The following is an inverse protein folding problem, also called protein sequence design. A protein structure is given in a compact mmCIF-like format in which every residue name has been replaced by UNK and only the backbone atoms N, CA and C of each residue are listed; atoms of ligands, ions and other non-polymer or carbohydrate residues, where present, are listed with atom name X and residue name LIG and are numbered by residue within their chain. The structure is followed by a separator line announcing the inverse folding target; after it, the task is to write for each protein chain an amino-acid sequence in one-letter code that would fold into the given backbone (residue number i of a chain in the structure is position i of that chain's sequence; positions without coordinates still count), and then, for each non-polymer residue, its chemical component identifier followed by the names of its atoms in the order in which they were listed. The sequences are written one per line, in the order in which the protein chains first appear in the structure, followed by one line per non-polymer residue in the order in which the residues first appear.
data_IF_946595239315
#
_entry.id   IF_946595239315
#
_cell.length_a   1.000
_cell.length_b   1.000
_cell.length_c   1.000
_cell.angle_alpha   90.00
_cell.angle_beta   90.00
_cell.angle_gamma   90.00
#
_symmetry.space_group_name_H-M   'P 1'
#
loop_
_entity.id
_entity.type
_entity.pdbx_description
1 polymer ?
#
# COMPACT_ATOMS: atom_id res chain seq x y z
N UNK A 1 -4.04 -15.24 4.90
CA UNK A 1 -4.08 -15.14 6.69
C UNK A 1 -5.38 -14.08 6.26
N UNK A 2 -7.31 -14.66 6.89
CA UNK A 2 -7.99 -13.67 7.08
C UNK A 2 -8.33 -13.07 7.98
N UNK A 3 -8.32 -12.17 8.18
CA UNK A 3 -8.39 -11.25 9.71
C UNK A 3 -10.22 -10.68 9.53
N UNK A 4 -10.21 -10.29 10.58
CA UNK A 4 -12.35 -9.85 11.04
C UNK A 4 -11.48 -8.25 10.52
N UNK A 5 -13.07 -7.83 9.72
CA UNK A 5 -13.16 -6.60 9.24
C UNK A 5 -12.39 -5.19 9.99
N UNK A 6 -12.66 -5.19 11.42
CA UNK A 6 -12.66 -4.36 12.27
C UNK A 6 -10.78 -4.36 12.80
N UNK A 7 -10.71 -5.32 13.37
CA UNK A 7 -8.96 -5.46 14.12
C UNK A 7 -8.43 -6.64 13.15
N UNK A 8 -6.77 -6.70 12.96
CA UNK A 8 -6.13 -8.17 13.00
C UNK A 8 -6.53 -8.51 14.80
N UNK A 9 -7.06 -10.11 14.32
CA UNK A 9 -7.76 -10.69 15.31
C UNK A 9 -6.44 -11.38 16.16
N UNK A 10 -6.16 -11.21 17.87
CA UNK A 10 -4.69 -11.43 18.32
C UNK A 10 -4.22 -13.02 17.68
N UNK A 11 -4.47 -13.90 16.94
CA UNK A 11 -4.38 -14.90 16.46
C UNK A 11 -3.70 -14.75 15.31
N UNK A 12 -4.68 -14.05 14.16
CA UNK A 12 -3.97 -13.07 13.08
C UNK A 12 -2.68 -12.80 13.18
N UNK A 13 -2.74 -11.77 14.35
CA UNK A 13 -1.82 -10.58 14.74
C UNK A 13 -0.13 -11.86 14.87
N UNK A 14 -0.34 -12.54 15.98
CA UNK A 14 0.67 -13.94 15.55
C UNK A 14 1.28 -14.34 14.72
N UNK A 15 -0.17 -14.95 13.55
CA UNK A 15 0.50 -15.52 12.95
C UNK A 15 1.50 -15.08 11.42
N UNK A 16 0.78 -13.40 11.45
CA UNK A 16 1.79 -12.55 11.02
C UNK A 16 3.29 -12.47 11.69
N UNK A 17 3.16 -12.05 12.46
CA UNK A 17 4.44 -12.18 13.34
C UNK A 17 5.54 -13.31 13.43
N UNK A 18 4.84 -14.17 13.36
CA UNK A 18 5.56 -15.80 12.83
C UNK A 18 6.36 -15.58 11.20
N UNK A 19 5.43 -15.31 10.42
CA UNK A 19 5.70 -15.45 9.02
C UNK A 19 6.78 -13.51 8.70
N UNK A 20 6.19 -12.84 9.32
CA UNK A 20 7.70 -11.44 9.02
C UNK A 20 9.41 -12.34 9.72
N UNK A 21 9.37 -13.22 10.59
CA UNK A 21 10.71 -13.64 11.04
C UNK A 21 11.34 -13.74 9.89
N UNK A 22 11.00 -14.50 8.95
CA UNK A 22 11.52 -14.86 7.67
C UNK A 22 11.26 -14.86 6.23
N UNK A 23 10.33 -14.11 6.56
CA UNK A 23 9.64 -13.59 4.96
C UNK A 23 9.27 -11.88 5.21
N UNK A 24 9.25 -10.82 3.68
CA UNK A 24 8.92 -9.66 3.68
C UNK A 24 7.37 -10.12 3.35
N UNK A 25 6.36 -9.13 3.86
CA UNK A 25 5.13 -9.38 3.86
C UNK A 25 4.35 -8.21 2.91
N UNK A 26 3.63 -8.65 1.75
CA UNK A 26 3.18 -7.58 1.21
C UNK A 26 1.65 -7.07 1.71
N UNK A 27 1.18 -5.87 2.02
CA UNK A 27 0.25 -5.67 2.63
C UNK A 27 -1.00 -4.56 1.97
N UNK A 28 -1.80 -4.70 1.70
CA UNK A 28 -3.11 -3.82 0.99
C UNK A 28 -3.61 -2.97 2.39
N UNK A 29 -3.18 -1.54 2.61
CA UNK A 29 -3.55 -1.13 3.86
C UNK A 29 -4.46 -0.49 3.99
N UNK A 30 -5.34 -0.37 3.03
CA UNK A 30 -6.57 0.05 3.08
C UNK A 30 -7.75 -1.14 3.52
N UNK A 31 -8.51 -1.80 4.56
CA UNK A 31 -9.13 -2.41 5.22
C UNK A 31 -9.97 -2.60 3.73
N UNK A 32 -11.36 -4.07 4.00
CA UNK A 32 -12.33 -4.68 3.21
C UNK A 32 -13.28 -3.22 3.12
N UNK A 33 -13.56 -2.86 3.64
CA UNK A 33 -14.90 -1.76 4.01
C UNK A 33 -13.99 -0.02 3.74
N UNK A 34 -13.26 -0.21 3.04
CA UNK A 34 -12.72 1.70 2.82
C UNK A 34 -12.32 2.46 4.15
N UNK A 35 -12.23 3.57 3.84
CA UNK A 35 -12.22 4.58 2.60
C UNK A 35 -11.05 4.26 1.93
N UNK A 36 -11.26 4.11 0.72
CA UNK A 36 -10.04 4.12 -0.56
C UNK A 36 -9.34 4.92 -0.25
N UNK A 37 -7.59 3.95 -0.43
CA UNK A 37 -6.10 4.90 -0.17
C UNK A 37 -6.26 5.50 1.44
N UNK A 38 -7.00 4.83 2.40
CA UNK A 38 -6.75 5.15 3.76
C UNK A 38 -6.33 3.92 4.67
N UNK A 39 -4.91 4.61 5.07
CA UNK A 39 -4.49 3.01 5.71
C UNK A 39 -5.07 3.19 7.07
N UNK A 40 -4.93 1.98 7.99
CA UNK A 40 -5.45 1.28 8.73
C UNK A 40 -4.09 1.54 9.79
N UNK A 41 -4.42 1.60 11.24
CA UNK A 41 -2.95 1.80 12.53
C UNK A 41 -2.15 0.23 12.35
N UNK A 42 -3.29 -0.83 11.89
CA UNK A 42 -2.34 -2.29 12.13
C UNK A 42 -0.96 -2.90 10.95
N UNK A 43 -0.89 -1.98 10.46
CA UNK A 43 0.12 -2.18 9.72
C UNK A 43 1.75 -1.32 10.57
N UNK A 44 1.37 -0.38 10.98
CA UNK A 44 2.33 0.58 11.84
C UNK A 44 2.43 -0.05 13.65
N UNK A 45 1.25 -0.82 13.72
CA UNK A 45 1.20 -1.87 15.26
C UNK A 45 1.92 -2.87 14.85
N UNK A 46 2.46 -3.71 13.66
CA UNK A 46 2.92 -5.05 12.72
C UNK A 46 4.12 -4.65 13.00
N UNK A 47 4.81 -3.03 12.55
CA UNK A 47 5.87 -2.63 12.38
C UNK A 47 6.71 -2.51 13.93
N UNK A 48 5.91 -1.75 15.06
CA UNK A 48 6.17 -1.39 16.19
C UNK A 48 6.87 -2.83 16.84
N UNK A 49 5.94 -3.81 16.80
CA UNK A 49 5.79 -5.73 17.56
C UNK A 49 6.92 -6.12 16.97
N UNK A 50 6.89 -6.17 15.28
CA UNK A 50 8.43 -7.14 14.35
C UNK A 50 9.47 -6.20 14.43
N UNK A 51 9.53 -4.95 14.88
CA UNK A 51 11.05 -4.22 14.54
C UNK A 51 11.31 -3.86 12.95
N UNK A 52 10.47 -4.38 12.14
CA UNK A 52 10.79 -4.28 10.76
C UNK A 52 9.94 -3.25 10.34
N UNK A 53 10.73 -2.56 9.17
CA UNK A 53 10.71 -1.20 8.08
C UNK A 53 9.34 -1.26 7.34
N UNK A 54 8.94 -0.52 7.80
CA UNK A 54 7.47 -0.55 6.09
C UNK A 54 8.03 -0.03 5.53
N UNK A 55 8.04 0.06 4.23
CA UNK A 55 8.20 0.33 2.93
C UNK A 55 7.09 0.53 2.05
N UNK A 56 6.28 1.80 1.86
CA UNK A 56 5.49 2.40 1.08
C UNK A 56 5.65 1.73 -0.32
N UNK A 57 4.71 1.58 -1.01
CA UNK A 57 4.56 1.48 -2.45
C UNK A 57 3.80 1.37 -3.02
N UNK A 58 3.72 2.12 -4.37
CA UNK A 58 2.48 2.49 -5.14
C UNK A 58 3.10 1.55 -6.56
N UNK A 59 1.88 1.56 -7.25
CA UNK A 59 1.82 1.45 -8.99
C UNK A 59 0.62 1.76 -9.43
N UNK A 60 1.20 2.10 -11.11
CA UNK A 60 0.31 2.15 -12.18
C UNK A 60 0.88 1.84 -13.44
N UNK A 61 -0.34 1.96 -14.23
CA UNK A 61 -0.45 1.43 -15.54
C UNK A 61 -0.45 2.20 -16.28
N UNK A 62 0.15 2.40 -17.75
CA UNK A 62 -0.01 3.10 -18.59
C UNK A 62 -1.27 2.99 -19.60
N UNK A 63 -1.93 1.76 -19.29
CA UNK A 63 -3.17 1.09 -20.07
C UNK A 63 -3.40 0.00 -19.23
N UNK A 64 -4.89 -0.48 -18.99
CA UNK A 64 -5.64 -0.64 -17.81
C UNK A 64 -6.87 -1.65 -18.30
N UNK A 65 -7.38 -2.37 -17.53
CA UNK A 65 -8.79 -2.51 -17.60
C UNK A 65 -8.88 -1.91 -15.94
N UNK A 66 -10.13 -1.33 -15.84
CA UNK A 66 -10.65 -0.72 -14.71
C UNK A 66 -12.09 -1.79 -14.64
N UNK A 67 -12.00 -2.47 -13.33
CA UNK A 67 -13.22 -2.91 -12.99
C UNK A 67 -13.71 -2.63 -11.62
N UNK A 68 -15.06 -1.75 -11.58
CA UNK A 68 -15.59 -0.84 -10.65
C UNK A 68 -16.18 -1.91 -9.59
N UNK A 69 -15.57 -1.95 -8.38
CA UNK A 69 -15.82 -2.41 -6.83
C UNK A 69 -17.08 -1.78 -6.39
N UNK A 70 -17.36 -2.21 -5.14
CA UNK A 70 -18.47 -1.15 -4.51
C UNK A 70 -17.59 0.04 -3.64
N UNK A 71 -16.45 -0.48 -3.43
CA UNK A 71 -15.57 0.84 -2.16
C UNK A 71 -14.38 0.85 -2.67
N UNK A 72 -13.89 0.02 -4.29
CA UNK A 72 -12.06 0.17 -4.46
C UNK A 72 -12.68 -0.50 -6.34
N UNK A 73 -11.68 -0.23 -7.10
CA UNK A 73 -11.51 -0.50 -8.63
C UNK A 73 -10.15 -1.03 -8.18
N UNK A 74 -10.48 -2.26 -9.02
CA UNK A 74 -9.44 -3.47 -9.43
C UNK A 74 -8.98 -3.20 -10.82
N UNK A 75 -7.56 -2.66 -10.50
CA UNK A 75 -7.38 -2.00 -11.68
C UNK A 75 -6.29 -3.47 -12.39
N UNK A 76 -6.31 -4.19 -13.61
CA UNK A 76 -5.63 -4.83 -14.38
C UNK A 76 -4.51 -4.48 -15.25
N UNK A 77 -3.42 -4.25 -15.63
CA UNK A 77 -2.70 -3.94 -16.48
C UNK A 77 -2.91 -4.95 -17.95
N UNK A 78 -3.18 -4.12 -19.29
CA UNK A 78 -3.06 -5.01 -19.69
C UNK A 78 -1.53 -5.41 -20.73
N UNK A 79 -2.04 -6.72 -21.15
CA UNK A 79 -0.62 -7.26 -22.19
C UNK A 79 0.28 -5.93 -22.90
N UNK A 80 1.24 -6.11 -22.17
CA UNK A 80 2.58 -5.35 -23.24
C UNK A 80 2.24 -3.76 -22.55
N UNK A 81 1.91 -3.66 -21.37
CA UNK A 81 1.66 -2.10 -21.23
C UNK A 81 2.47 -2.14 -20.01
N UNK A 82 2.99 -0.64 -20.20
CA UNK A 82 4.26 0.18 -19.04
C UNK A 82 3.55 -0.11 -17.54
N UNK A 83 4.08 -0.50 -16.42
CA UNK A 83 3.81 -0.37 -15.04
C UNK A 83 5.19 0.16 -14.72
N UNK A 84 4.44 1.32 -13.62
CA UNK A 84 5.95 2.11 -12.90
C UNK A 84 5.07 0.92 -11.61
N UNK A 85 6.58 0.98 -10.79
CA UNK A 85 6.37 0.54 -9.30
C UNK A 85 7.24 1.30 -8.55
N UNK A 86 6.77 2.06 -7.73
CA UNK A 86 7.47 2.86 -6.93
C UNK A 86 7.11 2.96 -5.28
N UNK A 87 8.94 2.88 -4.74
CA UNK A 87 9.06 2.59 -3.26
C UNK A 87 9.47 3.97 -2.70
N UNK A 88 9.13 4.14 -1.58
CA UNK A 88 9.36 5.04 -0.81
C UNK A 88 10.39 4.67 0.46
N UNK A 89 10.74 5.54 0.92
CA UNK A 89 11.77 5.24 2.38
C UNK A 89 11.24 4.70 3.10
N UNK A 90 12.14 3.36 3.68
CA UNK A 90 12.30 2.42 4.83
C UNK A 90 11.51 3.88 5.77
N UNK A 91 9.96 2.91 6.60
CA UNK A 91 9.21 3.82 7.70
C UNK A 91 10.00 3.16 8.96
N UNK A 92 10.35 3.61 10.09
CA UNK A 92 11.44 2.46 10.81
C UNK A 92 10.28 3.14 12.36
N UNK A 93 9.30 2.02 13.02
CA UNK A 93 8.68 2.51 14.12
C UNK A 93 8.97 1.62 15.37
N UNK A 94 9.49 2.53 16.36
CA UNK A 94 9.68 2.56 17.41
C UNK A 94 9.32 1.19 18.17
N UNK A 95 9.85 0.11 18.60
CA UNK A 95 9.21 -1.16 19.23
C UNK A 95 7.95 -0.45 20.36
N UNK A 96 6.78 -1.47 20.60
CA UNK A 96 6.14 -1.14 21.77
C UNK A 96 5.20 -0.10 22.21
N UNK A 97 4.60 0.79 20.93
CA UNK A 97 3.94 1.76 21.15
C UNK A 97 2.55 1.69 21.12
N UNK A 98 1.95 2.71 21.79
CA UNK A 98 0.72 2.52 22.17
C UNK A 98 0.16 2.89 21.02
N UNK A 99 -1.45 3.14 20.79
CA UNK A 99 -2.28 3.65 19.64
C UNK A 99 -2.02 5.32 19.74
N UNK A 100 -2.05 5.95 20.49
CA UNK A 100 -2.03 7.44 20.45
C UNK A 100 -0.59 7.72 19.88
N UNK A 101 0.42 6.76 20.35
CA UNK A 101 2.25 7.14 19.88
C UNK A 101 2.16 6.53 18.46
N UNK A 102 1.22 5.79 17.99
CA UNK A 102 1.16 5.02 16.85
C UNK A 102 0.98 6.13 15.68
N UNK A 103 0.12 6.77 15.92
CA UNK A 103 -0.46 8.10 15.35
C UNK A 103 -0.02 8.83 13.98
N UNK A 104 1.10 9.32 14.48
CA UNK A 104 2.52 9.99 13.80
C UNK A 104 3.05 8.97 12.84
N UNK A 105 3.44 7.60 12.76
CA UNK A 105 3.78 6.53 11.83
C UNK A 105 2.65 6.65 10.87
N UNK A 106 1.11 6.24 11.15
CA UNK A 106 0.30 6.29 10.59
C UNK A 106 0.36 7.39 9.48
N UNK A 107 0.19 8.74 10.12
CA UNK A 107 0.54 9.61 9.36
C UNK A 107 1.47 10.34 8.41
N UNK A 108 2.57 9.42 8.81
CA UNK A 108 3.77 9.89 8.06
C UNK A 108 3.41 8.43 6.72
N UNK A 109 3.42 7.54 7.13
CA UNK A 109 3.52 6.41 6.26
C UNK A 109 2.23 6.97 4.94
N UNK A 110 0.88 7.35 5.51
CA UNK A 110 -0.06 7.48 4.53
C UNK A 110 0.40 8.59 4.09
N UNK A 111 0.78 9.77 3.99
CA UNK A 111 1.71 10.79 3.37
C UNK A 111 2.19 10.49 2.13
N UNK A 112 3.31 9.34 2.48
CA UNK A 112 4.40 8.64 1.67
C UNK A 112 3.48 8.35 0.68
N UNK A 113 2.60 7.39 1.00
CA UNK A 113 1.92 6.55 0.02
C UNK A 113 0.95 7.33 -1.03
N UNK A 114 0.00 8.80 -0.45
CA UNK A 114 -0.51 9.54 -1.09
C UNK A 114 0.51 10.01 -2.47
N UNK A 115 1.84 10.70 -1.47
CA UNK A 115 2.63 11.39 -2.65
C UNK A 115 3.48 10.15 -3.96
N UNK A 116 3.53 9.02 -3.50
CA UNK A 116 4.26 7.82 -4.40
C UNK A 116 3.22 7.43 -5.51
N UNK A 117 1.90 7.21 -4.92
CA UNK A 117 0.50 7.45 -6.21
C UNK A 117 0.26 8.41 -6.96
N UNK A 118 0.54 9.63 -6.40
CA UNK A 118 0.30 10.62 -7.16
C UNK A 118 1.30 10.58 -8.23
N UNK A 119 2.94 10.40 -7.64
CA UNK A 119 4.15 10.38 -8.80
C UNK A 119 3.83 9.40 -9.66
N UNK A 120 3.45 8.05 -9.33
CA UNK A 120 3.57 6.84 -10.07
C UNK A 120 2.03 6.74 -11.50
N UNK A 121 1.30 7.99 -11.08
CA UNK A 121 -0.31 8.20 -11.80
C UNK A 121 0.78 9.27 -12.98
N UNK A 122 0.85 10.46 -12.58
CA UNK A 122 1.89 11.34 -13.45
C UNK A 122 2.60 10.83 -14.36
N UNK A 123 3.89 10.01 -13.87
CA UNK A 123 4.53 8.87 -14.87
C UNK A 123 3.70 8.47 -15.94
N UNK A 124 2.54 7.42 -15.48
CA UNK A 124 1.73 6.43 -16.35
C UNK A 124 1.13 7.55 -17.48
N UNK A 125 0.64 8.64 -16.74
CA UNK A 125 -0.05 9.87 -17.91
C UNK A 125 0.71 10.17 -19.01
N UNK A 126 1.82 11.31 -18.43
CA UNK A 126 3.33 11.27 -19.01
C UNK A 126 3.22 10.41 -20.70
N UNK A 127 3.50 9.52 -20.28
CA UNK A 127 3.99 7.57 -20.75
C UNK A 127 2.42 7.22 -21.84
N UNK A 128 1.19 7.86 -21.46
CA UNK A 128 0.35 7.91 -22.33
C UNK A 128 0.06 9.14 -23.62
N UNK A 129 0.35 10.30 -22.86
CA UNK A 129 0.34 10.91 -23.85
C UNK A 129 1.76 11.26 -25.11
N UNK A 130 3.07 10.73 -24.70
CA UNK A 130 3.98 10.40 -25.54
C UNK A 130 3.46 9.08 -26.45
N UNK A 131 3.15 8.06 -26.26
CA UNK A 131 2.22 7.26 -26.50
C UNK A 131 1.59 7.68 -27.81
N UNK A 132 0.77 8.58 -27.53
CA UNK A 132 -0.16 9.58 -28.64
C UNK A 132 0.40 9.73 -29.56
N UNK A 133 0.75 11.03 -29.16
CA UNK A 133 2.02 12.02 -30.05
C UNK A 133 3.24 10.52 -31.22
N UNK A 134 3.40 10.04 -30.84
CA UNK A 134 3.76 8.54 -31.84
C UNK A 134 3.52 8.30 -32.65
N UNK A 135 1.92 8.33 -32.76
CA UNK A 135 0.82 7.35 -33.65
C UNK A 135 0.30 8.28 -34.54
N UNK A 136 0.66 9.81 -34.33
CA UNK A 136 0.46 10.13 -35.35
C UNK A 136 1.17 10.43 -36.19
#
# INVERSE_FOLDING_TARGET
IRGSTNHIGPGAMRELMRVTENKDLAITPDGPRGPRRRMTAGIAFLASRTGRAVVPTACSCVRCWKIRGSWTDLVIPKPFTRVFLMGGEPVHVPPELNEAELRPYVERIQAEMDRLNEAAEQLADAARLGNRAASE
#
